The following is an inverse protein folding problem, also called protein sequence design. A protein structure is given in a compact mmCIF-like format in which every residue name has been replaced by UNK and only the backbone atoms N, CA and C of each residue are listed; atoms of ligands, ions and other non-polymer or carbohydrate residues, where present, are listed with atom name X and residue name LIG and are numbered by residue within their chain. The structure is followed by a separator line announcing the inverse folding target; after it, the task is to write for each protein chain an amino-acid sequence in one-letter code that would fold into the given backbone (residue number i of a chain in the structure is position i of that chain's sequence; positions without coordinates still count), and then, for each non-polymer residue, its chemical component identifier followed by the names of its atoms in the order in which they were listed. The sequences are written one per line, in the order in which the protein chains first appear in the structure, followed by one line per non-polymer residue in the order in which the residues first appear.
data_IF_050776234854
#
_entry.id   IF_050776234854
#
_cell.length_a   1.000
_cell.length_b   1.000
_cell.length_c   1.000
_cell.angle_alpha   90.00
_cell.angle_beta   90.00
_cell.angle_gamma   90.00
#
_symmetry.space_group_name_H-M   'P 1'
#
loop_
_entity.id
_entity.type
_entity.pdbx_description
1 polymer ?
#
# COMPACT_ATOMS: atom_id res chain seq x y z
N UNK A 1 -25.87 40.28 -15.81
CA UNK A 1 -25.00 39.90 -14.67
C UNK A 1 -24.82 38.27 -15.00
N UNK A 2 -24.69 37.93 -15.54
CA UNK A 2 -24.77 36.09 -15.48
C UNK A 2 -24.23 35.31 -14.45
N UNK A 3 -24.79 34.87 -13.82
CA UNK A 3 -23.96 34.22 -12.81
C UNK A 3 -23.69 32.64 -13.46
N UNK A 4 -22.60 32.25 -13.71
CA UNK A 4 -21.82 31.37 -14.46
C UNK A 4 -22.69 29.76 -14.08
N UNK A 5 -22.57 28.98 -15.00
CA UNK A 5 -23.57 27.88 -14.72
C UNK A 5 -22.45 26.96 -14.05
N UNK A 6 -23.26 25.74 -12.48
CA UNK A 6 -22.56 24.60 -12.10
C UNK A 6 -22.23 23.83 -12.92
N UNK A 7 -21.08 24.18 -13.61
CA UNK A 7 -20.78 22.58 -14.10
C UNK A 7 -21.05 21.32 -13.34
N UNK A 8 -22.08 20.88 -13.44
CA UNK A 8 -21.73 19.45 -12.41
C UNK A 8 -20.63 18.51 -13.18
N UNK A 9 -19.48 19.13 -12.57
CA UNK A 9 -18.05 18.16 -13.06
C UNK A 9 -18.72 16.68 -12.96
N UNK A 10 -18.30 15.52 -13.62
CA UNK A 10 -17.86 14.28 -13.56
C UNK A 10 -16.85 14.17 -12.51
N UNK A 11 -16.99 12.97 -11.76
CA UNK A 11 -15.66 12.73 -10.62
C UNK A 11 -14.55 12.80 -11.21
N UNK A 12 -13.46 13.31 -10.26
CA UNK A 12 -12.02 12.95 -11.30
C UNK A 12 -11.83 11.35 -10.92
N UNK A 13 -10.79 10.72 -11.72
CA UNK A 13 -10.87 9.15 -12.09
C UNK A 13 -9.83 9.01 -10.82
N UNK A 14 -9.38 10.45 -9.92
CA UNK A 14 -8.52 9.75 -8.93
C UNK A 14 -10.19 9.92 -7.70
N UNK A 15 -10.61 10.86 -7.60
CA UNK A 15 -11.94 10.01 -6.49
C UNK A 15 -12.70 8.82 -7.02
N UNK A 16 -12.92 8.63 -8.10
CA UNK A 16 -13.07 6.92 -8.14
C UNK A 16 -12.53 5.80 -7.57
N UNK A 17 -11.08 6.26 -7.72
CA UNK A 17 -9.68 5.26 -7.15
C UNK A 17 -9.98 5.36 -5.67
N UNK A 18 -10.44 6.41 -4.94
CA UNK A 18 -10.44 6.97 -3.45
C UNK A 18 -10.48 5.37 -2.79
N UNK A 19 -11.68 4.82 -3.11
CA UNK A 19 -12.56 4.39 -1.74
C UNK A 19 -11.52 2.59 -2.17
N UNK A 20 -11.12 2.42 -3.32
CA UNK A 20 -10.19 1.34 -3.46
C UNK A 20 -8.76 1.73 -2.82
N UNK A 21 -8.08 2.73 -2.86
CA UNK A 21 -7.25 3.31 -1.94
C UNK A 21 -6.79 3.36 -0.70
N UNK A 22 -8.36 3.42 -0.37
CA UNK A 22 -8.30 3.48 1.42
C UNK A 22 -8.36 2.16 1.60
N UNK A 23 -9.28 0.95 0.86
CA UNK A 23 -8.70 -0.01 1.47
C UNK A 23 -8.11 -0.95 1.12
N UNK A 24 -6.91 -0.31 0.37
CA UNK A 24 -5.47 -0.86 0.27
C UNK A 24 -4.68 -0.40 1.03
N UNK A 25 -5.09 0.73 1.69
CA UNK A 25 -4.41 1.73 2.82
C UNK A 25 -4.04 0.74 4.16
N UNK A 26 -5.85 -0.34 4.34
CA UNK A 26 -6.28 -1.28 5.30
C UNK A 26 -5.00 -2.28 5.57
N UNK A 27 -4.39 -3.21 4.47
CA UNK A 27 -3.14 -4.07 3.97
C UNK A 27 -2.04 -3.65 5.18
N UNK A 28 -1.87 -2.28 5.47
CA UNK A 28 -0.80 -2.21 6.57
C UNK A 28 -1.10 -2.78 8.04
N UNK A 29 -2.70 -3.00 8.16
CA UNK A 29 -2.92 -3.41 9.54
C UNK A 29 -3.50 -4.65 9.73
N UNK A 30 -4.07 -5.51 8.39
CA UNK A 30 -4.20 -6.82 8.15
C UNK A 30 -2.78 -7.45 8.81
N UNK A 31 -2.94 -8.64 9.30
CA UNK A 31 -1.68 -9.46 10.02
C UNK A 31 -2.38 -10.80 10.01
N UNK A 32 -1.18 -11.39 9.37
CA UNK A 32 -1.44 -13.03 9.85
C UNK A 32 -0.54 -13.80 10.62
N UNK A 33 -0.89 -15.31 11.02
CA UNK A 33 0.72 -15.94 11.96
C UNK A 33 1.59 -15.87 10.88
N UNK A 34 2.01 -15.83 9.87
CA UNK A 34 3.31 -16.01 9.02
C UNK A 34 3.68 -14.62 8.51
N UNK A 35 2.89 -13.40 9.35
CA UNK A 35 3.12 -12.15 8.49
C UNK A 35 2.73 -11.04 9.58
N UNK A 36 3.06 -11.42 11.16
CA UNK A 36 2.85 -10.12 12.40
C UNK A 36 3.06 -9.07 11.76
N UNK A 37 3.83 -8.26 11.30
CA UNK A 37 3.83 -6.98 10.81
C UNK A 37 3.41 -6.06 9.98
N UNK A 38 2.04 -6.95 9.14
CA UNK A 38 1.18 -6.41 8.48
C UNK A 38 1.65 -7.33 6.62
N UNK A 39 0.53 -6.97 6.11
CA UNK A 39 0.26 -7.30 4.63
C UNK A 39 1.21 -6.62 3.57
N UNK A 40 1.19 -5.25 4.07
CA UNK A 40 2.09 -4.05 3.37
C UNK A 40 3.58 -4.55 4.04
N UNK A 41 4.00 -4.52 4.91
CA UNK A 41 4.83 -4.63 5.33
C UNK A 41 5.64 -6.26 4.46
N UNK A 42 4.83 -7.00 4.75
CA UNK A 42 5.14 -8.67 3.32
C UNK A 42 5.44 -8.34 2.20
N UNK A 43 4.39 -7.81 1.69
CA UNK A 43 4.45 -7.10 0.06
C UNK A 43 6.06 -6.53 -0.24
N UNK A 44 6.10 -5.47 1.15
CA UNK A 44 7.38 -4.38 0.81
C UNK A 44 8.96 -5.83 0.97
N UNK A 45 8.82 -6.60 1.46
CA UNK A 45 10.10 -7.53 1.52
C UNK A 45 9.85 -8.58 0.50
N UNK A 46 8.85 -8.75 -0.39
CA UNK A 46 9.17 -9.53 -1.86
C UNK A 46 8.91 -9.01 -2.27
N UNK A 47 8.96 -7.94 -2.91
CA UNK A 47 9.27 -6.79 -3.64
C UNK A 47 10.77 -6.70 -3.65
N UNK A 48 11.08 -6.00 -2.72
CA UNK A 48 12.70 -5.99 -2.62
C UNK A 48 13.64 -7.66 -2.91
N UNK A 49 13.33 -8.12 -2.08
CA UNK A 49 13.93 -10.10 -2.86
C UNK A 49 13.45 -9.94 -4.37
N UNK A 50 12.68 -9.91 -4.30
CA UNK A 50 12.72 -9.92 -6.37
C UNK A 50 13.04 -9.00 -7.09
N UNK A 51 13.75 -7.66 -6.81
CA UNK A 51 14.33 -6.88 -7.08
C UNK A 51 15.74 -7.11 -6.95
N UNK A 52 16.37 -7.71 -5.81
CA UNK A 52 18.21 -7.88 -5.07
C UNK A 52 17.93 -9.58 -6.07
N UNK A 53 16.91 -10.29 -6.94
CA UNK A 53 17.37 -10.77 -7.14
C UNK A 53 17.63 -11.17 -9.03
N UNK A 54 17.38 -10.05 -9.13
CA UNK A 54 17.59 -8.93 -10.70
C UNK A 54 15.95 -9.22 -11.70
N UNK A 55 14.95 -9.49 -10.81
CA UNK A 55 13.48 -9.32 -11.36
C UNK A 55 13.56 -7.82 -12.04
N UNK A 56 13.10 -8.15 -12.98
CA UNK A 56 12.81 -6.49 -13.99
C UNK A 56 11.62 -6.09 -13.04
N UNK A 57 11.86 -4.44 -12.90
CA UNK A 57 11.37 -3.75 -12.29
C UNK A 57 9.84 -3.54 -12.40
N UNK A 58 9.25 -3.26 -13.93
CA UNK A 58 8.05 -3.52 -14.21
C UNK A 58 7.17 -4.78 -14.00
N UNK A 59 7.81 -5.64 -14.18
CA UNK A 59 7.23 -7.68 -13.75
C UNK A 59 6.84 -7.12 -12.33
N UNK A 60 8.04 -6.65 -11.50
CA UNK A 60 7.57 -6.75 -9.81
C UNK A 60 6.79 -5.52 -9.80
N UNK A 61 6.45 -4.68 -10.19
CA UNK A 61 5.12 -3.67 -9.85
C UNK A 61 3.88 -3.98 -10.32
N UNK A 62 3.78 -4.90 -11.12
CA UNK A 62 2.43 -5.27 -11.82
C UNK A 62 2.19 -6.33 -11.26
N UNK A 63 3.05 -8.02 -10.77
CA UNK A 63 2.86 -8.95 -9.85
C UNK A 63 2.64 -7.91 -8.27
N UNK A 64 2.83 -7.19 -7.71
CA UNK A 64 2.77 -6.48 -6.54
C UNK A 64 1.52 -6.00 -5.99
N UNK A 65 1.84 -4.77 -7.21
CA UNK A 65 -0.29 -4.36 -7.61
C UNK A 65 -1.36 -5.54 -7.68
N UNK A 66 -1.22 -6.50 -8.25
CA UNK A 66 -2.27 -7.44 -8.71
C UNK A 66 -2.34 -8.40 -6.83
N UNK A 67 -1.04 -8.63 -6.77
CA UNK A 67 -1.44 -9.32 -5.38
C UNK A 67 -1.90 -8.43 -4.05
N UNK A 68 -1.61 -7.24 -3.84
CA UNK A 68 -1.92 -6.32 -3.26
C UNK A 68 -3.72 -6.37 -3.50
N UNK A 69 -4.08 -6.03 -4.83
CA UNK A 69 -5.30 -5.99 -5.26
C UNK A 69 -6.25 -6.79 -4.60
N UNK A 70 -5.64 -8.26 -4.68
CA UNK A 70 -6.65 -9.55 -4.16
C UNK A 70 -6.50 -9.95 -2.99
N UNK A 71 -5.57 -9.06 -2.19
CA UNK A 71 -5.99 -9.22 -1.01
C UNK A 71 -6.28 -8.11 -0.14
N UNK A 72 -6.98 -7.01 -0.98
CA UNK A 72 -8.18 -6.20 -0.35
C UNK A 72 -8.90 -6.93 0.16
N UNK A 73 -9.70 -8.04 -0.83
CA UNK A 73 -10.87 -8.63 -0.33
C UNK A 73 -10.15 -10.34 0.49
N UNK A 74 -9.04 -10.72 0.05
CA UNK A 74 -8.93 -11.72 0.46
C UNK A 74 -8.06 -11.57 1.98
N UNK A 75 -7.75 -10.61 2.32
CA UNK A 75 -6.59 -10.58 3.38
C UNK A 75 -5.34 -11.23 3.32
N UNK A 76 -4.98 -12.09 3.65
CA UNK A 76 -3.95 -13.37 4.21
C UNK A 76 -4.32 -14.57 3.40
N UNK A 77 -5.22 -14.69 2.77
CA UNK A 77 -5.51 -16.05 1.82
C UNK A 77 -4.59 -15.57 0.22
N UNK A 78 -3.56 -15.88 0.63
CA UNK A 78 -2.45 -15.46 -0.74
C UNK A 78 -2.13 -17.12 -1.42
N UNK A 79 -1.86 -17.21 -2.30
CA UNK A 79 -1.34 -18.80 -2.97
C UNK A 79 -1.00 -19.71 -2.38
N UNK A 80 0.07 -19.41 -1.61
CA UNK A 80 0.96 -20.46 -0.62
C UNK A 80 -0.02 -20.83 0.60
N UNK A 81 -1.14 -19.61 1.14
CA UNK A 81 -2.07 -20.52 2.17
C UNK A 81 -3.13 -21.52 1.59
N UNK A 82 -3.28 -20.65 0.18
CA UNK A 82 -4.36 -21.42 -0.76
C UNK A 82 -4.27 -22.93 -0.71
N UNK A 83 -2.96 -23.23 -1.48
CA UNK A 83 -2.43 -24.33 -1.69
C UNK A 83 -1.68 -25.56 -0.36
N UNK A 84 -1.43 -24.43 0.66
CA UNK A 84 -1.60 -25.23 2.23
C UNK A 84 -2.75 -25.42 2.61
N UNK A 85 -3.79 -25.20 2.37
CA UNK A 85 -5.08 -25.24 2.34
C UNK A 85 -5.76 -26.53 1.40
N UNK A 86 -5.14 -27.03 0.66
CA UNK A 86 -5.31 -28.39 -0.28
C UNK A 86 -5.70 -27.74 -1.61
N UNK A 87 -6.01 -26.18 -2.13
CA UNK A 87 -6.13 -26.24 -3.30
C UNK A 87 -5.20 -25.93 -4.61
N UNK A 88 -5.49 -26.85 -5.36
CA UNK A 88 -4.44 -26.96 -6.95
C UNK A 88 -4.05 -25.26 -7.50
N UNK A 89 -2.87 -25.27 -7.91
CA UNK A 89 -2.54 -23.95 -8.47
C UNK A 89 -3.20 -23.06 -8.85
N UNK A 90 -4.01 -23.93 -9.90
CA UNK A 90 -5.38 -23.35 -10.99
C UNK A 90 -6.23 -22.84 -10.24
N UNK A 91 -6.48 -23.51 -8.96
CA UNK A 91 -8.08 -22.91 -8.35
C UNK A 91 -7.77 -22.43 -7.16
N UNK A 92 -6.00 -22.30 -6.79
CA UNK A 92 -6.02 -21.20 -6.30
C UNK A 92 -5.50 -19.68 -6.96
N UNK A 93 -5.23 -19.86 -8.16
CA UNK A 93 -4.98 -18.69 -8.83
C UNK A 93 -6.36 -18.29 -9.38
N UNK A 94 -7.07 -18.86 -9.39
CA UNK A 94 -8.85 -18.38 -10.08
C UNK A 94 -9.39 -17.71 -8.62
N UNK A 95 -9.00 -18.46 -7.02
CA UNK A 95 -9.36 -17.17 -6.01
C UNK A 95 -9.35 -15.96 -5.79
N UNK A 96 -7.66 -16.20 -6.21
CA UNK A 96 -6.62 -14.59 -6.28
C UNK A 96 -7.55 -13.57 -7.55
N UNK A 97 -7.59 -14.47 -8.43
CA UNK A 97 -8.20 -13.80 -9.52
C UNK A 97 -9.64 -13.35 -9.15
N UNK A 98 -10.56 -13.72 -8.69
CA UNK A 98 -11.99 -13.39 -7.86
C UNK A 98 -11.38 -12.28 -7.09
N UNK A 99 -10.59 -12.35 -6.19
CA UNK A 99 -10.13 -11.03 -5.11
C UNK A 99 -9.88 -9.76 -5.72
N UNK A 100 -9.07 -9.70 -7.15
CA UNK A 100 -8.63 -8.91 -7.69
C UNK A 100 -9.91 -8.29 -8.64
N UNK A 101 -10.58 -9.40 -9.53
CA UNK A 101 -12.20 -8.75 -9.87
C UNK A 101 -13.22 -7.72 -9.72
N UNK A 102 -13.02 -8.55 -7.51
CA UNK A 102 -14.07 -7.82 -7.07
C UNK A 102 -13.81 -6.40 -6.52
N UNK A 103 -12.30 -5.83 -6.71
CA UNK A 103 -12.15 -4.64 -6.93
C UNK A 103 -11.55 -3.61 -8.19
N UNK A 104 -11.77 -4.34 -9.09
CA UNK A 104 -11.45 -3.70 -10.36
C UNK A 104 -12.18 -2.84 -11.27
N UNK A 105 -13.41 -2.74 -10.42
CA UNK A 105 -14.19 -1.58 -11.37
C UNK A 105 -13.80 -0.13 -12.06
N UNK A 106 -13.26 0.47 -10.89
CA UNK A 106 -12.38 2.26 -10.78
C UNK A 106 -11.02 1.81 -11.48
N UNK A 107 -10.65 0.76 -12.02
CA UNK A 107 -9.26 0.71 -12.65
C UNK A 107 -9.40 1.08 -14.06
N UNK A 108 -8.43 1.65 -15.13
CA UNK A 108 -7.89 1.95 -16.03
C UNK A 108 -8.29 0.54 -16.85
N UNK A 109 -8.89 0.11 -17.73
CA UNK A 109 -9.13 -0.93 -18.58
C UNK A 109 -7.64 -1.82 -18.99
N UNK A 110 -6.90 -1.28 -19.51
CA UNK A 110 -5.35 -1.18 -19.73
C UNK A 110 -4.20 -1.64 -18.77
N UNK A 111 -4.13 -1.00 -17.93
CA UNK A 111 -4.31 -1.28 -16.68
C UNK A 111 -4.40 -3.11 -15.73
N UNK A 112 -5.92 -2.91 -15.69
CA UNK A 112 -6.54 -4.23 -15.17
C UNK A 112 -6.43 -5.24 -15.94
N UNK A 113 -6.17 -5.56 -17.30
CA UNK A 113 -6.05 -6.84 -18.08
C UNK A 113 -4.29 -6.91 -17.67
N UNK A 114 -3.31 -5.97 -17.30
CA UNK A 114 -2.04 -6.32 -17.47
C UNK A 114 -2.11 -7.04 -15.97
N UNK A 115 -2.95 -6.24 -14.81
CA UNK A 115 -2.39 -7.59 -13.52
C UNK A 115 -3.25 -8.40 -13.63
N UNK A 116 -4.57 -8.92 -14.44
CA UNK A 116 -4.71 -10.10 -14.28
C UNK A 116 -3.86 -10.84 -14.75
N UNK A 117 -2.96 -10.52 -16.17
CA UNK A 117 -2.03 -11.42 -16.57
C UNK A 117 -0.72 -11.75 -15.70
N UNK A 118 -0.84 -10.68 -14.79
CA UNK A 118 0.71 -10.55 -13.70
C UNK A 118 0.44 -11.80 -12.79
N UNK A 119 -1.28 -11.47 -12.10
CA UNK A 119 -1.49 -12.38 -11.73
C UNK A 119 -1.73 -14.28 -11.94
N UNK A 120 -1.59 -14.11 -13.48
CA UNK A 120 -1.75 -15.80 -13.94
C UNK A 120 -0.45 -16.84 -14.37
N UNK A 121 0.97 -15.61 -13.66
CA UNK A 121 1.84 -15.83 -13.69
C UNK A 121 2.49 -17.21 -12.69
N UNK A 122 3.35 -18.05 -13.49
CA UNK A 122 3.79 -18.56 -12.54
C UNK A 122 4.26 -18.27 -11.38
N UNK A 123 4.19 -19.26 -9.64
CA UNK A 123 4.67 -18.29 -8.74
C UNK A 123 6.56 -18.76 -9.09
N UNK A 124 7.72 -17.42 -9.04
CA UNK A 124 8.88 -17.75 -9.61
C UNK A 124 9.27 -18.70 -8.64
N UNK A 125 10.75 -19.52 -9.24
CA UNK A 125 11.17 -20.52 -8.17
C UNK A 125 11.42 -19.36 -7.04
N UNK A 126 11.70 -19.90 -5.90
CA UNK A 126 11.67 -19.55 -4.67
C UNK A 126 12.61 -18.98 -4.56
N UNK A 127 12.88 -17.01 -4.95
CA UNK A 127 13.49 -16.24 -5.13
C UNK A 127 14.30 -16.12 -2.99
N UNK A 128 15.43 -16.97 -3.56
CA UNK A 128 16.33 -17.52 -2.38
C UNK A 128 17.33 -16.35 -2.11
N UNK A 129 17.42 -15.01 -2.27
CA UNK A 129 17.92 -13.78 -2.21
C UNK A 129 17.21 -13.58 -1.13
N UNK A 130 17.99 -13.05 0.28
CA UNK A 130 17.46 -12.33 1.30
C UNK A 130 16.97 -10.62 0.79
N UNK A 131 15.62 -10.21 1.38
CA UNK A 131 16.01 -8.65 1.22
C UNK A 131 17.59 -8.00 1.74
N UNK A 132 17.27 -6.71 0.69
CA UNK A 132 18.43 -6.12 1.14
C UNK A 132 18.27 -5.51 3.23
N UNK A 133 19.68 -5.79 3.65
CA UNK A 133 19.53 -5.57 5.17
C UNK A 133 18.83 -4.57 5.51
N UNK A 134 18.31 -2.79 4.36
CA UNK A 134 17.62 -1.87 4.69
C UNK A 134 16.16 -2.24 5.07
N UNK A 135 15.91 -3.11 4.79
CA UNK A 135 14.51 -3.58 4.78
C UNK A 135 13.87 -4.04 5.57
N UNK A 136 14.47 -4.63 6.40
CA UNK A 136 13.89 -4.63 7.80
C UNK A 136 14.04 -3.75 8.77
N UNK A 137 15.16 -2.71 9.00
CA UNK A 137 15.52 -1.44 9.28
C UNK A 137 13.94 -0.64 9.08
N UNK A 138 13.50 -0.47 7.86
CA UNK A 138 12.14 -0.03 7.68
C UNK A 138 11.07 -0.77 8.01
N UNK A 139 10.93 -2.26 8.20
CA UNK A 139 9.98 -2.82 8.31
C UNK A 139 9.61 -2.45 10.39
N UNK A 140 10.71 -2.09 10.82
CA UNK A 140 11.06 -2.05 12.41
C UNK A 140 10.35 -0.56 12.83
N UNK A 141 11.11 0.38 11.64
CA UNK A 141 10.68 1.53 11.82
C UNK A 141 9.54 2.37 11.56
N UNK A 142 8.70 2.74 13.16
CA UNK A 142 7.87 3.77 12.34
C UNK A 142 8.01 5.12 11.80
N UNK A 143 6.69 5.03 10.97
CA UNK A 143 6.46 6.95 11.10
C UNK A 143 6.58 7.67 12.28
N UNK A 144 6.89 9.01 11.81
CA UNK A 144 6.43 9.73 12.76
C UNK A 144 4.94 10.06 12.89
N UNK A 145 4.32 10.30 12.30
CA UNK A 145 2.72 10.35 11.90
C UNK A 145 2.17 11.66 12.19
N UNK A 146 1.32 12.26 12.29
CA UNK A 146 1.24 13.88 12.23
C UNK A 146 1.84 14.78 12.93
N UNK A 147 2.77 15.28 12.78
CA UNK A 147 3.94 16.34 13.50
C UNK A 147 3.56 17.75 13.03
N UNK A 148 3.54 18.80 13.58
CA UNK A 148 4.01 19.87 13.83
C UNK A 148 5.10 20.67 14.52
N UNK A 149 5.95 21.25 13.92
CA UNK A 149 7.05 22.24 14.86
C UNK A 149 6.21 22.54 16.34
N UNK A 150 5.65 23.50 16.59
CA UNK A 150 4.59 24.05 17.48
C UNK A 150 3.39 23.32 17.87
N UNK A 151 3.36 22.09 17.88
CA UNK A 151 2.07 21.45 18.50
C UNK A 151 2.89 20.00 19.08
N UNK A 152 2.33 19.66 20.14
CA UNK A 152 2.73 17.72 20.77
C UNK A 152 2.36 17.03 19.40
N UNK A 153 2.96 15.89 19.09
CA UNK A 153 3.08 14.71 18.12
C UNK A 153 1.75 14.06 18.61
N UNK A 154 1.34 13.78 17.62
CA UNK A 154 -0.64 12.97 18.03
C UNK A 154 0.05 11.23 17.31
N UNK A 155 0.55 10.54 18.43
CA UNK A 155 0.41 8.80 17.74
C UNK A 155 -0.81 8.15 18.33
N UNK A 156 -0.79 7.58 16.90
CA UNK A 156 -2.27 6.81 17.29
C UNK A 156 -1.71 5.11 16.94
N UNK A 157 -1.97 4.24 17.58
CA UNK A 157 -1.66 2.58 17.36
C UNK A 157 -2.99 2.45 16.48
N UNK A 158 -2.22 1.04 15.95
CA UNK A 158 -1.00 0.84 15.54
C UNK A 158 -0.47 1.60 14.55
N UNK A 159 0.70 1.48 14.67
CA UNK A 159 1.71 2.90 14.42
C UNK A 159 2.07 2.08 13.03
N UNK A 160 1.81 3.21 11.94
CA UNK A 160 2.34 2.71 10.42
C UNK A 160 3.89 2.40 10.41
N UNK A 161 4.67 1.59 9.58
CA UNK A 161 6.50 1.08 9.81
C UNK A 161 6.61 1.75 8.15
N UNK A 162 7.65 2.53 8.00
CA UNK A 162 8.02 2.74 6.62
C UNK A 162 8.10 1.71 5.29
N UNK A 163 7.71 0.83 5.94
CA UNK A 163 7.62 -0.63 4.74
C UNK A 163 6.57 -0.57 4.71
N UNK A 164 5.58 -0.07 5.15
CA UNK A 164 3.87 -0.04 5.12
C UNK A 164 3.61 0.84 4.27
N UNK A 165 3.90 2.29 4.83
CA UNK A 165 3.88 3.42 4.05
C UNK A 165 4.59 2.74 2.18
N UNK A 166 5.89 2.49 2.14
CA UNK A 166 6.42 2.73 1.05
C UNK A 166 6.13 1.82 -0.07
N UNK A 167 5.50 0.94 0.57
CA UNK A 167 4.70 -0.38 -0.38
C UNK A 167 3.39 -0.01 -0.88
N UNK A 168 2.48 0.84 0.39
CA UNK A 168 1.20 1.42 -0.16
C UNK A 168 1.76 2.10 -0.99
N UNK A 169 2.58 3.38 -1.13
CA UNK A 169 2.49 4.14 -1.80
C UNK A 169 2.79 3.51 -3.00
N UNK A 170 4.02 2.48 -3.07
CA UNK A 170 4.33 1.74 -4.43
C UNK A 170 3.09 1.40 -5.50
N UNK A 171 2.76 0.89 -4.71
CA UNK A 171 1.24 0.13 -4.82
C UNK A 171 0.00 1.01 -5.52
N UNK A 172 -0.18 2.10 -4.67
CA UNK A 172 -0.84 3.11 -5.48
C UNK A 172 -0.47 4.29 -6.79
N UNK A 173 1.14 4.14 -6.36
CA UNK A 173 1.95 4.84 -7.70
C UNK A 173 1.59 4.05 -9.08
N UNK A 174 1.37 2.62 -9.08
CA UNK A 174 0.55 2.15 -10.21
C UNK A 174 -0.73 2.04 -10.41
N UNK A 175 -1.44 2.17 -9.66
CA UNK A 175 -2.87 2.33 -9.78
C UNK A 175 -3.27 3.73 -10.44
N UNK A 176 -2.23 4.66 -10.07
CA UNK A 176 -3.09 6.69 -10.53
C UNK A 176 -2.02 6.79 -11.73
N UNK A 177 -1.40 6.02 -11.70
CA UNK A 177 0.05 6.13 -13.25
C UNK A 177 -0.91 6.42 -14.52
N UNK A 178 -2.31 5.50 -14.75
CA UNK A 178 -2.44 5.90 -16.37
C UNK A 178 -3.80 7.32 -15.94
N UNK A 179 -3.51 7.63 -15.20
CA UNK A 179 -4.22 9.41 -14.95
C UNK A 179 -3.43 10.19 -15.39
N UNK A 180 -1.71 9.91 -15.29
CA UNK A 180 -0.80 10.91 -15.58
C UNK A 180 -0.59 10.45 -16.77
N UNK A 181 -0.77 9.35 -17.11
CA UNK A 181 -0.03 9.00 -18.81
C UNK A 181 1.53 8.31 -18.43
N UNK A 182 1.42 7.61 -16.91
CA UNK A 182 2.96 7.62 -16.72
C UNK A 182 2.87 5.85 -16.78
N UNK A 183 4.72 5.59 -17.10
CA UNK A 183 4.91 3.94 -17.13
C UNK A 183 4.71 3.70 -15.63
N UNK A 184 4.27 2.75 -15.26
CA UNK A 184 4.16 2.62 -13.99
C UNK A 184 5.79 2.03 -13.12
N UNK A 185 6.73 1.26 -14.05
CA UNK A 185 7.79 0.96 -12.94
C UNK A 185 8.28 2.16 -12.43
N UNK A 186 8.48 3.30 -12.86
CA UNK A 186 8.96 4.36 -11.74
C UNK A 186 8.91 4.49 -10.84
N UNK A 187 7.82 5.39 -11.00
CA UNK A 187 7.01 5.40 -9.79
C UNK A 187 6.81 4.59 -8.46
N UNK A 188 6.42 3.20 -8.91
CA UNK A 188 6.88 1.94 -8.08
C UNK A 188 8.14 1.91 -7.33
N UNK A 189 9.02 2.22 -8.14
CA UNK A 189 10.32 2.07 -7.68
C UNK A 189 10.66 3.35 -6.83
N UNK A 190 10.10 4.85 -7.43
CA UNK A 190 10.07 5.74 -6.65
C UNK A 190 9.26 5.28 -4.84
N UNK A 191 8.28 4.71 -5.31
CA UNK A 191 7.23 4.48 -3.92
C UNK A 191 7.75 3.47 -2.94
N UNK A 192 8.72 2.61 -3.16
CA UNK A 192 9.86 1.92 -2.81
C UNK A 192 10.83 2.50 -2.05
N UNK A 193 11.57 3.19 -2.77
CA UNK A 193 13.14 3.57 -2.31
C UNK A 193 12.64 5.14 -1.83
N UNK A 194 11.76 6.19 -1.98
CA UNK A 194 12.17 7.05 -1.26
C UNK A 194 12.26 7.57 0.35
N UNK A 195 11.97 6.66 1.11
CA UNK A 195 12.51 6.73 2.63
C UNK A 195 13.79 5.75 3.22
N UNK A 196 14.48 5.83 1.86
CA UNK A 196 15.68 4.36 2.34
C UNK A 196 16.56 5.02 3.28
N UNK A 197 16.83 6.26 3.36
CA UNK A 197 17.51 7.11 4.01
C UNK A 197 17.03 6.89 5.44
N UNK A 198 15.94 6.43 6.19
CA UNK A 198 15.26 6.00 7.35
C UNK A 198 15.78 5.02 7.75
N UNK A 199 16.33 4.01 7.26
CA UNK A 199 16.77 3.10 7.53
C UNK A 199 17.72 3.09 8.81
N UNK A 200 18.62 4.41 8.47
CA UNK A 200 19.61 4.25 9.79
C UNK A 200 18.84 5.76 9.99
N UNK A 201 18.27 7.12 9.96
CA UNK A 201 17.92 7.90 10.43
C UNK A 201 16.58 7.72 11.04
N UNK A 202 15.85 7.41 12.48
CA UNK A 202 14.84 7.86 12.84
C UNK A 202 14.09 8.49 12.66
N UNK A 203 12.59 8.60 12.15
CA UNK A 203 11.34 9.54 11.51
C UNK A 203 11.23 10.08 12.84
N UNK A 204 11.82 11.44 12.90
CA UNK A 204 11.27 12.70 13.91
C UNK A 204 10.33 13.64 13.32
N UNK A 205 9.37 13.47 12.36
CA UNK A 205 8.59 13.97 11.83
C UNK A 205 9.15 15.15 11.03
N UNK A 206 7.96 16.45 11.12
CA UNK A 206 8.32 17.64 10.43
C UNK A 206 8.94 19.09 11.10
N UNK A 207 8.76 18.56 12.80
CA UNK A 207 9.43 19.37 13.47
C UNK A 207 10.89 18.89 14.13
N UNK A 208 11.06 17.46 13.41
CA UNK A 208 12.60 17.33 13.76
C UNK A 208 13.36 17.48 12.04
N UNK A 209 12.64 16.99 10.77
CA UNK A 209 13.31 18.43 9.88
C UNK A 209 13.38 19.38 9.97
N UNK A 210 12.48 20.49 10.66
CA UNK A 210 12.33 21.60 11.21
C UNK A 210 13.75 22.14 11.90
N UNK A 211 14.18 21.00 12.75
CA UNK A 211 14.91 21.45 13.58
C UNK A 211 16.75 21.31 12.63
N UNK A 212 16.72 20.09 12.03
CA UNK A 212 17.65 19.62 11.16
C UNK A 212 18.02 20.34 10.24
N UNK A 213 17.32 21.42 9.78
CA UNK A 213 17.17 22.87 8.92
C UNK A 213 18.41 21.78 7.54
N UNK A 214 19.11 22.98 7.35
CA UNK A 214 20.32 23.47 6.41
C UNK A 214 21.05 22.18 6.26
N UNK A 215 20.84 20.76 7.12
CA UNK A 215 21.76 19.86 7.58
C UNK A 215 21.05 18.37 7.29
N UNK A 216 19.45 18.31 6.84
CA UNK A 216 18.90 17.68 6.55
C UNK A 216 18.97 16.95 5.40
N UNK A 217 18.87 17.59 4.04
CA UNK A 217 19.47 16.98 2.52
C UNK A 217 20.77 16.41 2.75
N UNK A 218 22.06 16.85 3.54
CA UNK A 218 23.08 16.42 3.14
C UNK A 218 23.45 15.12 4.16
N UNK A 219 22.48 15.19 5.24
CA UNK A 219 22.38 13.68 6.40
C UNK A 219 21.60 12.55 5.30
N UNK A 220 20.43 13.26 4.69
CA UNK A 220 19.52 12.15 4.14
C UNK A 220 20.28 11.92 2.89
N UNK A 221 20.50 12.55 1.85
CA UNK A 221 21.64 12.23 0.67
C UNK A 221 22.55 11.11 1.14
N UNK A 222 23.80 11.00 2.24
CA UNK A 222 25.13 10.35 2.46
C UNK A 222 23.97 8.78 2.94
N UNK A 223 22.71 8.78 3.84
CA UNK A 223 22.64 8.11 4.33
C UNK A 223 21.37 7.12 3.27
N UNK A 224 20.64 8.04 2.26
CA UNK A 224 20.56 7.00 1.13
C UNK A 224 21.70 6.29 0.32
N UNK A 225 23.01 7.45 -0.17
CA UNK A 225 23.74 6.67 -0.76
C UNK A 225 24.07 5.27 0.05
N UNK A 226 24.23 5.33 1.41
CA UNK A 226 25.17 4.33 1.90
C UNK A 226 23.93 3.18 1.86
N UNK A 227 22.87 3.08 1.92
CA UNK A 227 21.75 2.04 1.55
C UNK A 227 21.58 1.54 0.48
N UNK A 228 22.08 2.66 -0.39
CA UNK A 228 22.56 1.74 -2.02
C UNK A 228 23.29 0.77 -2.41
N UNK A 229 24.35 1.30 -1.58
CA UNK A 229 25.65 0.46 -1.57
C UNK A 229 25.43 -1.33 -1.11
N UNK A 230 24.43 -1.67 -0.76
CA UNK A 230 23.70 -2.66 -0.33
C UNK A 230 22.80 -3.32 -1.45
N UNK A 231 22.78 -2.62 -2.90
CA UNK A 231 22.13 -3.14 -4.10
C UNK A 231 23.11 -3.68 -5.21
N UNK A 232 22.70 -4.72 -6.01
CA UNK A 232 23.35 -4.56 -7.32
C UNK A 232 23.42 -3.51 -7.93
N UNK A 233 24.65 -3.08 -9.09
CA UNK A 233 24.89 -1.71 -9.22
C UNK A 233 23.67 -1.71 -10.17
N UNK A 234 23.22 -2.37 -11.40
CA UNK A 234 21.91 -1.93 -11.91
C UNK A 234 20.97 -1.42 -11.27
N UNK A 235 20.65 -2.08 -10.08
CA UNK A 235 19.80 -1.89 -9.24
C UNK A 235 19.49 -0.65 -8.62
N UNK A 236 20.61 -0.21 -8.22
CA UNK A 236 21.14 1.23 -7.58
C UNK A 236 20.97 2.02 -8.25
N UNK A 237 21.53 2.02 -9.82
CA UNK A 237 20.83 2.63 -11.22
C UNK A 237 19.67 3.37 -10.64
N UNK A 238 18.81 1.88 -10.70
CA UNK A 238 17.24 2.14 -11.06
C UNK A 238 16.86 3.33 -9.86
N UNK A 239 17.28 2.66 -8.77
CA UNK A 239 16.81 3.09 -7.63
C UNK A 239 17.08 5.06 -7.68
N UNK A 240 18.65 5.42 -7.78
CA UNK A 240 18.80 6.69 -7.92
C UNK A 240 18.13 7.40 -9.04
N UNK A 241 17.58 6.43 -10.07
CA UNK A 241 16.49 7.32 -11.31
C UNK A 241 15.42 7.36 -10.66
N UNK A 242 14.91 6.67 -10.32
CA UNK A 242 13.55 6.62 -9.57
C UNK A 242 13.34 7.94 -8.89
N UNK A 243 14.17 8.51 -7.85
CA UNK A 243 14.38 9.07 -6.49
C UNK A 243 14.30 10.26 -7.51
N UNK A 244 15.13 10.75 -8.23
CA UNK A 244 14.99 12.07 -9.00
C UNK A 244 13.69 12.13 -9.12
N UNK A 245 12.27 11.50 -9.01
CA UNK A 245 11.04 11.96 -9.42
C UNK A 245 10.81 12.60 -7.95
N UNK A 246 11.39 12.23 -6.99
CA UNK A 246 10.80 12.70 -5.95
C UNK A 246 11.26 14.33 -5.57
N UNK A 247 10.25 15.61 -5.27
CA UNK A 247 10.48 16.82 -4.76
C UNK A 247 9.89 17.53 -6.36
N UNK A 248 9.56 17.02 -6.81
CA UNK A 248 9.02 17.63 -8.38
C UNK A 248 7.91 17.40 -9.02
N UNK A 249 7.04 17.79 -10.15
CA UNK A 249 6.24 16.68 -10.60
C UNK A 249 5.49 17.46 -11.77
N UNK A 250 6.98 18.06 -12.90
CA UNK A 250 7.34 17.82 -13.94
C UNK A 250 7.19 17.22 -15.36
N UNK A 251 7.19 15.70 -14.73
CA UNK A 251 7.02 14.40 -15.80
C UNK A 251 5.59 14.00 -15.03
N UNK A 252 5.06 12.89 -16.04
CA UNK A 252 4.13 11.85 -15.73
C UNK A 252 4.17 11.34 -14.62
N UNK A 253 5.31 10.41 -14.42
CA UNK A 253 5.81 9.57 -13.60
C UNK A 253 6.27 10.09 -11.99
N UNK A 254 6.79 11.63 -12.39
CA UNK A 254 6.55 12.35 -11.19
C UNK A 254 5.27 13.15 -10.24
N UNK A 255 4.39 12.95 -11.54
CA UNK A 255 3.05 13.35 -10.61
C UNK A 255 2.17 12.20 -10.48
N UNK A 256 2.53 10.92 -10.90
CA UNK A 256 1.88 9.68 -10.45
C UNK A 256 2.46 9.19 -9.01
N UNK A 257 3.82 9.39 -8.62
CA UNK A 257 4.42 8.84 -7.27
C UNK A 257 3.87 10.03 -6.33
N UNK A 258 3.99 11.52 -6.66
CA UNK A 258 3.85 12.11 -5.52
C UNK A 258 2.40 12.64 -5.34
N UNK A 259 1.47 12.06 -6.42
CA UNK A 259 -0.22 11.70 -6.11
C UNK A 259 -0.14 10.80 -4.77
N UNK A 260 0.32 9.74 -5.44
CA UNK A 260 -0.11 8.41 -4.19
C UNK A 260 0.83 8.79 -2.94
N UNK A 261 2.34 9.07 -2.60
CA UNK A 261 2.26 9.59 -1.34
C UNK A 261 1.54 10.79 -1.06
N UNK A 262 1.22 11.87 -1.74
CA UNK A 262 0.10 12.32 -0.84
C UNK A 262 -1.32 12.08 -0.52
N UNK A 263 -1.97 11.25 -1.50
CA UNK A 263 -3.16 9.91 -1.13
C UNK A 263 -2.15 9.28 0.39
N UNK A 264 -1.76 8.26 -0.12
CA UNK A 264 -1.23 7.96 1.58
C UNK A 264 -1.02 8.68 2.70
N UNK A 265 -0.57 9.32 2.87
CA UNK A 265 -0.63 10.35 4.08
C UNK A 265 -1.97 10.59 4.70
N UNK A 266 -2.95 11.15 3.71
CA UNK A 266 -3.95 11.31 4.03
C UNK A 266 -4.94 10.21 4.55
N UNK A 267 -5.15 9.36 3.63
CA UNK A 267 -5.82 7.54 3.72
C UNK A 267 -5.87 7.23 4.89
N UNK A 268 -4.23 7.28 5.22
CA UNK A 268 -4.05 6.91 6.66
C UNK A 268 -4.40 7.52 7.95
N UNK A 269 -4.37 8.68 7.46
CA UNK A 269 -4.74 10.02 8.82
C UNK A 269 -6.87 9.29 8.91
N UNK A 270 -7.29 9.45 7.66
CA UNK A 270 -8.55 8.94 7.43
C UNK A 270 -8.70 7.29 7.91
N UNK A 271 -7.92 6.20 7.83
CA UNK A 271 -8.73 5.43 8.41
C UNK A 271 -8.24 5.36 10.06
N UNK A 272 -7.44 6.10 10.43
CA UNK A 272 -7.93 6.08 12.05
C UNK A 272 -9.57 6.98 12.76
N UNK A 273 -9.42 7.95 11.78
CA UNK A 273 -10.79 8.85 12.14
C UNK A 273 -12.28 7.92 11.78
N UNK A 274 -11.59 7.05 10.79
CA UNK A 274 -12.67 5.49 10.50
C UNK A 274 -13.34 4.95 11.78
N UNK A 275 -11.85 4.41 11.91
CA UNK A 275 -12.09 3.50 13.56
C UNK A 275 -12.49 3.69 14.71
N UNK A 276 -11.69 5.61 14.86
CA UNK A 276 -12.47 6.36 16.09
C UNK A 276 -14.32 6.24 15.94
N UNK A 277 -14.64 6.31 14.57
CA UNK A 277 -15.48 6.36 14.64
C UNK A 277 -16.79 5.55 14.71
N UNK A 278 -16.23 4.27 14.53
CA UNK A 278 -16.49 3.07 14.40
C UNK A 278 -18.10 2.60 15.71
N UNK A 279 -19.02 2.62 14.82
CA UNK A 279 -20.22 1.92 15.63
C UNK A 279 -20.74 0.62 15.57
N UNK A 280 -21.24 0.68 16.55
CA UNK A 280 -21.98 -0.95 16.39
C UNK A 280 -23.09 -1.27 15.55
N UNK A 281 -23.79 -0.11 15.25
CA UNK A 281 -24.86 -0.02 14.53
C UNK A 281 -24.02 -0.38 12.78
N UNK A 282 -22.93 0.22 12.51
CA UNK A 282 -22.04 0.26 11.24
C UNK A 282 -21.85 -1.61 11.31
N UNK A 283 -21.55 -2.01 12.54
CA UNK A 283 -21.22 -3.52 12.44
C UNK A 283 -22.32 -4.51 12.11
N UNK A 284 -23.53 -4.11 12.16
CA UNK A 284 -24.69 -4.77 12.46
C UNK A 284 -25.16 -4.79 11.20
N UNK A 285 -25.75 -3.03 11.13
CA UNK A 285 -26.38 -3.16 9.53
C UNK A 285 -25.70 -2.96 8.30
N UNK A 286 -24.21 -2.54 8.56
CA UNK A 286 -23.99 -1.96 7.14
C UNK A 286 -22.48 -3.18 6.49
N UNK A 287 -22.30 -3.72 7.71
CA UNK A 287 -20.72 -5.02 7.44
C UNK A 287 -21.31 -6.44 7.71
N UNK A 288 -22.99 -6.61 8.30
CA UNK A 288 -24.10 -8.06 8.51
C UNK A 288 -23.11 -8.68 9.73
N UNK A 289 -22.32 -8.57 10.54
CA UNK A 289 -21.75 -9.08 11.52
C UNK A 289 -22.35 -10.70 11.72
N UNK A 290 -23.53 -10.91 11.77
CA UNK A 290 -23.75 -11.65 11.86
C UNK A 290 -24.50 -12.22 10.02
N UNK A 291 -23.59 -12.86 9.71
CA UNK A 291 -23.58 -13.11 8.08
C UNK A 291 -25.13 -14.24 8.09
N UNK A 292 -25.17 -13.89 6.83
CA UNK A 292 -26.17 -14.78 6.24
C UNK A 292 -25.39 -16.03 6.26
N UNK A 293 -26.23 -17.40 6.30
CA UNK A 293 -25.87 -18.13 6.72
C UNK A 293 -26.92 -19.35 7.60
N UNK A 294 -26.78 -20.58 7.94
CA UNK A 294 -27.28 -21.81 8.47
C UNK A 294 -27.58 -20.71 9.93
N UNK A 295 -26.84 -20.68 10.73
CA UNK A 295 -26.41 -20.22 12.26
C UNK A 295 -27.32 -18.17 12.32
N UNK A 296 -27.85 -17.54 10.99
CA UNK A 296 -27.98 -16.12 11.19
C UNK A 296 -29.18 -16.24 12.23
N UNK A 297 -30.23 -17.19 11.82
CA UNK A 297 -31.79 -17.17 13.00
C UNK A 297 -30.99 -17.24 14.26
N UNK A 298 -30.09 -18.16 14.70
CA UNK A 298 -29.83 -18.58 15.77
C UNK A 298 -29.10 -17.39 16.84
N UNK A 299 -28.20 -16.72 15.84
CA UNK A 299 -27.13 -15.52 16.45
C UNK A 299 -28.23 -14.17 16.82
N UNK A 300 -29.28 -14.18 15.78
CA UNK A 300 -30.19 -12.79 16.22
C UNK A 300 -31.02 -13.06 17.47
N UNK A 301 -31.32 -14.78 17.58
CA UNK A 301 -32.14 -14.80 18.65
C UNK A 301 -31.54 -14.80 20.10
N UNK A 302 -30.43 -14.77 19.80
CA UNK A 302 -28.96 -14.45 21.50
C UNK A 302 -29.17 -13.14 21.00
N UNK A 303 -28.71 -12.72 20.61
CA UNK A 303 -28.46 -10.68 20.35
C UNK A 303 -29.88 -10.31 20.83
N UNK A 304 -31.37 -10.55 19.92
CA UNK A 304 -32.81 -10.53 21.17
C UNK A 304 -33.02 -10.60 22.27
N UNK A 305 -32.58 -11.99 23.06
CA UNK A 305 -32.43 -12.13 24.35
C UNK A 305 -31.58 -11.48 25.52
N UNK A 306 -30.56 -10.95 24.66
CA UNK A 306 -29.54 -10.78 25.58
C UNK A 306 -29.79 -9.04 25.83
N UNK A 307 -31.02 -8.20 24.80
CA UNK A 307 -30.77 -7.39 24.68
C UNK A 307 -29.60 -5.88 24.15
N UNK A 308 -28.94 -6.86 23.82
CA UNK A 308 -27.70 -5.93 23.55
C UNK A 308 -27.65 -5.67 21.43
N UNK A 309 -28.87 -5.73 21.09
CA UNK A 309 -28.80 -5.23 19.81
C UNK A 309 -30.46 -5.76 19.52
N UNK A 310 -31.03 -4.36 19.04
CA UNK A 310 -32.26 -4.46 19.15
C UNK A 310 -32.94 -5.26 18.02
#
# INVERSE_FOLDING_TARGET
MNAPARDTASPSRLAELRPLLSELMDLKRIRTPDHPDGLAAHGFRRAWAALASGMDPRSVALRETARALAAVRLGGLDMDVLQRAGLSPLDATRVLHRGLEAVAAPLDPGLRERLSVALSQPPEETCHVPPPLFVERLVRQPRAGATSPNRPRLLVPPLESHADHCYAVAVGAVLVAPRFGASPALPFMAGLSHHLFNAALPDAGYTGESLLGEWLEPIAKRLTDAALTALPEQLAGVVRQALALTGNVDSAEARAFNAADTLDRVLELEAHARAAGFTLRQAMEDLELIHPGPLQAFGNDVLRETEVWP
#
